data_IF_117623802747
#
_entry.id   IF_117623802747
#
_cell.length_a   1.000
_cell.length_b   1.000
_cell.length_c   1.000
_cell.angle_alpha   90.00
_cell.angle_beta   90.00
_cell.angle_gamma   90.00
#
_symmetry.space_group_name_H-M   'P 1'
#
loop_
_entity.id
_entity.type
_entity.pdbx_description
1 polymer ?
#
# COMPACT_ATOMS: atom_id res chain seq x y z
N UNK A 1 11.41 -13.89 -2.95
CA UNK A 1 9.92 -13.10 -3.02
C UNK A 1 8.98 -14.12 -2.11
N UNK A 2 8.34 -15.22 -2.38
CA UNK A 2 7.25 -16.67 -1.91
C UNK A 2 7.77 -16.46 -0.76
N UNK A 3 8.46 -16.82 -0.26
CA UNK A 3 9.07 -16.69 1.10
C UNK A 3 8.19 -15.63 1.82
N UNK A 4 8.74 -14.16 1.37
CA UNK A 4 8.14 -13.25 2.30
C UNK A 4 6.67 -13.15 1.83
N UNK A 5 6.46 -13.38 1.25
CA UNK A 5 4.47 -13.18 0.62
C UNK A 5 3.88 -14.81 1.67
N UNK A 6 4.68 -15.57 2.16
CA UNK A 6 3.92 -16.42 3.52
C UNK A 6 3.77 -15.98 4.34
N UNK A 7 5.22 -15.28 4.91
CA UNK A 7 5.72 -14.54 5.89
C UNK A 7 4.11 -13.52 6.32
N UNK A 8 4.11 -12.74 5.13
CA UNK A 8 2.97 -11.72 5.45
C UNK A 8 1.41 -12.35 5.76
N UNK A 9 1.14 -13.49 5.05
CA UNK A 9 0.27 -14.17 4.76
C UNK A 9 0.14 -15.25 6.72
N UNK A 10 1.14 -15.61 7.04
CA UNK A 10 0.84 -16.02 8.16
C UNK A 10 0.95 -15.07 9.18
N UNK A 11 1.84 -13.53 9.39
CA UNK A 11 1.37 -12.62 10.12
C UNK A 11 -0.23 -12.13 9.89
N UNK A 12 -0.22 -12.09 8.92
CA UNK A 12 -2.23 -11.67 8.71
C UNK A 12 -3.34 -12.84 9.37
N UNK A 13 -3.07 -14.17 9.48
CA UNK A 13 -3.72 -14.95 10.27
C UNK A 13 -3.36 -14.81 11.62
N UNK A 14 -2.25 -14.24 11.98
CA UNK A 14 -2.38 -14.35 13.11
C UNK A 14 -2.48 -13.37 14.00
N UNK A 15 -3.02 -12.21 13.40
CA UNK A 15 -3.88 -10.99 13.12
C UNK A 15 -5.17 -11.22 13.43
N UNK A 16 -5.25 -11.61 12.90
CA UNK A 16 -6.71 -12.49 12.62
C UNK A 16 -7.30 -13.26 14.23
N UNK A 17 -6.54 -14.11 14.10
CA UNK A 17 -6.91 -14.71 15.17
C UNK A 17 -6.55 -14.07 16.72
N UNK A 18 -5.26 -12.92 16.68
CA UNK A 18 -5.69 -12.44 17.72
C UNK A 18 -6.38 -11.91 18.03
N UNK A 19 -7.04 -10.90 16.88
CA UNK A 19 -8.66 -10.03 16.93
C UNK A 19 -10.03 -10.95 17.09
N UNK A 20 -9.61 -12.47 17.18
CA UNK A 20 -10.91 -13.20 17.07
C UNK A 20 -11.24 -13.16 18.69
N UNK A 21 -9.79 -12.81 19.37
CA UNK A 21 -9.31 -13.28 20.99
C UNK A 21 -10.28 -12.31 22.11
N UNK A 22 -11.18 -12.66 23.00
CA UNK A 22 -11.85 -12.04 23.71
C UNK A 22 -10.99 -11.10 24.60
N UNK A 23 -9.74 -11.72 25.04
CA UNK A 23 -8.97 -10.63 25.92
C UNK A 23 -8.25 -9.49 24.82
N UNK A 24 -8.25 -9.85 23.92
CA UNK A 24 -8.23 -8.35 23.34
C UNK A 24 -9.01 -7.49 22.90
N UNK A 25 -10.43 -8.15 22.38
CA UNK A 25 -11.64 -7.10 22.30
C UNK A 25 -12.12 -6.32 23.36
N UNK A 26 -11.38 -6.48 24.52
CA UNK A 26 -11.69 -5.91 25.69
C UNK A 26 -10.61 -5.12 26.17
N UNK A 27 -9.78 -5.02 25.27
CA UNK A 27 -8.39 -3.72 25.44
C UNK A 27 -8.72 -3.08 24.01
N UNK A 28 -9.51 -1.44 24.37
CA UNK A 28 -9.32 -0.62 23.03
C UNK A 28 -7.74 -0.23 22.29
N UNK A 29 -7.20 -0.45 22.80
CA UNK A 29 -5.97 -0.26 22.75
C UNK A 29 -5.07 -1.14 22.19
N UNK A 30 -4.70 -2.22 22.11
CA UNK A 30 -4.95 -3.11 21.26
C UNK A 30 -5.37 -3.77 20.40
N UNK A 31 -6.98 -3.66 20.12
CA UNK A 31 -8.06 -3.98 19.55
C UNK A 31 -7.81 -2.51 18.32
N UNK A 32 -7.70 -1.50 18.27
CA UNK A 32 -7.12 -0.43 17.55
C UNK A 32 -5.59 -0.66 16.52
N UNK A 33 -4.90 -1.25 17.53
CA UNK A 33 -3.36 -1.63 16.64
C UNK A 33 -3.43 -2.69 16.49
N UNK A 34 -3.68 -3.57 16.53
CA UNK A 34 -4.31 -5.40 15.69
C UNK A 34 -5.00 -4.50 14.53
N UNK A 35 -6.23 -3.88 14.21
CA UNK A 35 -6.80 -3.60 13.76
C UNK A 35 -5.96 -2.40 12.23
N UNK A 36 -5.53 -1.38 12.78
CA UNK A 36 -4.45 -1.19 11.43
C UNK A 36 -3.62 -1.71 10.77
N UNK A 37 -2.95 -2.82 12.27
CA UNK A 37 -1.70 -3.69 11.84
C UNK A 37 -2.50 -4.82 10.05
N UNK A 38 -3.87 -5.09 10.58
CA UNK A 38 -4.61 -5.95 9.65
C UNK A 38 -5.13 -5.20 8.25
N UNK A 39 -5.30 -4.26 8.66
CA UNK A 39 -5.94 -3.09 7.30
C UNK A 39 -4.74 -2.77 6.79
N UNK A 40 -3.78 -2.89 6.59
CA UNK A 40 -2.17 -2.71 6.06
C UNK A 40 -1.78 -3.93 5.20
N UNK A 41 -2.00 -4.83 6.25
CA UNK A 41 -1.57 -6.48 5.78
C UNK A 41 -2.48 -7.34 4.61
N UNK A 42 -3.75 -6.69 4.76
CA UNK A 42 -5.09 -7.09 3.89
C UNK A 42 -4.72 -6.65 2.15
N UNK A 43 -4.61 -5.34 1.81
CA UNK A 43 -4.11 -5.31 0.64
C UNK A 43 -3.12 -6.17 -0.09
N UNK A 44 -1.86 -6.44 0.62
CA UNK A 44 -0.74 -7.15 0.49
C UNK A 44 -1.18 -8.69 0.28
N UNK A 45 -1.90 -9.25 1.48
CA UNK A 45 -2.60 -10.79 0.83
C UNK A 45 -3.39 -11.07 -0.18
N UNK A 46 -4.89 -9.69 -0.14
CA UNK A 46 -5.49 -9.94 -1.35
C UNK A 46 -4.84 -10.13 -2.78
N UNK A 47 -3.70 -9.20 -3.00
CA UNK A 47 -3.25 -9.15 -4.17
C UNK A 47 -2.11 -10.84 -4.09
N UNK A 48 -1.34 -11.42 -3.06
CA UNK A 48 -0.93 -12.51 -2.94
C UNK A 48 -1.75 -13.40 -3.66
N UNK A 49 -3.13 -13.52 -3.26
CA UNK A 49 -4.16 -14.62 -3.32
C UNK A 49 -4.42 -14.37 -4.92
N UNK A 50 -4.30 -13.21 -5.40
CA UNK A 50 -4.99 -13.27 -7.02
C UNK A 50 -4.19 -13.48 -7.59
N UNK A 51 -2.76 -13.43 -7.34
CA UNK A 51 -1.58 -13.69 -7.90
C UNK A 51 -1.30 -15.41 -8.03
N UNK A 52 -1.26 -16.17 -6.57
CA UNK A 52 -1.41 -17.31 -6.94
C UNK A 52 -2.48 -17.85 -7.76
N UNK A 53 -3.78 -17.64 -7.81
CA UNK A 53 -4.63 -17.82 -8.47
C UNK A 53 -4.27 -17.53 -9.62
N UNK A 54 -3.75 -17.04 -10.32
CA UNK A 54 -3.43 -16.46 -11.91
C UNK A 54 -2.53 -17.33 -12.23
N UNK A 55 -1.43 -17.98 -11.19
CA UNK A 55 -0.45 -19.05 -11.42
C UNK A 55 -1.09 -20.17 -11.78
N UNK A 56 -2.20 -20.31 -10.83
CA UNK A 56 -2.91 -21.84 -10.74
C UNK A 56 -3.76 -21.54 -12.62
N UNK A 57 -4.08 -20.86 -12.41
CA UNK A 57 -4.94 -20.65 -14.08
C UNK A 57 -4.00 -20.97 -15.32
N UNK A 58 -2.39 -20.02 -14.65
CA UNK A 58 -1.70 -20.46 -15.82
C UNK A 58 -0.94 -21.47 -16.29
N UNK A 59 -0.62 -22.11 -15.09
CA UNK A 59 -0.18 -23.75 -15.01
C UNK A 59 -1.49 -24.66 -15.65
N UNK A 60 -2.54 -24.44 -15.06
CA UNK A 60 -3.92 -25.35 -16.26
C UNK A 60 -3.89 -25.11 -17.26
N UNK A 61 -3.60 -23.53 -18.03
CA UNK A 61 -3.93 -23.76 -19.10
C UNK A 61 -2.36 -23.87 -20.14
N UNK A 62 -1.50 -23.97 -19.48
CA UNK A 62 -0.34 -24.09 -19.91
C UNK A 62 -0.26 -25.90 -20.41
N UNK A 63 -0.82 -26.80 -19.26
CA UNK A 63 -1.15 -28.13 -19.56
C UNK A 63 -2.28 -28.33 -20.51
N UNK A 64 -2.92 -27.51 -20.67
CA UNK A 64 -4.06 -27.65 -21.53
C UNK A 64 -3.27 -27.58 -23.43
N UNK A 65 -2.03 -27.18 -23.43
CA UNK A 65 -1.52 -27.14 -24.67
C UNK A 65 -1.36 -28.26 -25.40
N UNK A 66 -1.23 -29.33 -24.33
CA UNK A 66 -0.93 -30.23 -24.89
C UNK A 66 -2.18 -31.33 -25.60
N UNK A 67 -2.94 -31.06 -25.10
CA UNK A 67 -4.32 -31.88 -26.08
C UNK A 67 -4.61 -30.70 -26.85
N UNK A 68 -4.46 -31.46 -28.34
CA UNK A 68 -4.65 -30.57 -30.12
C UNK A 68 -6.35 -29.92 -30.13
N UNK A 69 -7.24 -30.29 -28.87
CA UNK A 69 -8.62 -29.82 -29.48
C UNK A 69 -8.87 -28.64 -28.55
N UNK A 70 -7.87 -28.57 -27.46
CA UNK A 70 -8.01 -27.39 -26.63
C UNK A 70 -7.21 -26.26 -26.90
N UNK A 71 -5.83 -26.83 -27.33
CA UNK A 71 -5.04 -25.57 -27.91
C UNK A 71 -5.03 -24.12 -28.48
N UNK A 72 -5.77 -24.48 -29.15
CA UNK A 72 -6.02 -22.85 -29.66
C UNK A 72 -7.11 -22.15 -28.41
N UNK A 73 -7.56 -22.30 -27.82
CA UNK A 73 -8.12 -22.27 -26.40
C UNK A 73 -7.37 -21.32 -25.87
N UNK A 74 -6.10 -22.16 -24.99
CA UNK A 74 -5.52 -22.08 -24.52
C UNK A 74 -4.34 -21.60 -24.20
N UNK A 75 -4.25 -20.95 -25.58
CA UNK A 75 -2.98 -20.21 -26.27
C UNK A 75 -3.30 -18.78 -26.75
N UNK A 76 -5.19 -18.65 -26.14
CA UNK A 76 -5.92 -16.90 -26.12
C UNK A 76 -5.94 -17.06 -24.52
N UNK A 77 -6.09 -17.68 -23.68
CA UNK A 77 -5.68 -17.63 -22.60
C UNK A 77 -4.23 -17.32 -21.59
N UNK A 78 -3.57 -17.96 -21.94
CA UNK A 78 -2.35 -17.65 -21.69
C UNK A 78 -1.43 -16.53 -21.67
N UNK A 79 -1.74 -15.62 -22.49
CA UNK A 79 -1.43 -14.19 -22.89
C UNK A 79 -1.64 -13.24 -21.74
N UNK A 80 -2.93 -13.17 -21.73
CA UNK A 80 -3.90 -12.36 -20.37
C UNK A 80 -3.52 -12.56 -19.50
N UNK A 81 -3.57 -13.99 -19.01
CA UNK A 81 -3.21 -14.20 -18.29
C UNK A 81 -1.26 -14.27 -17.37
N UNK A 82 -0.27 -14.10 -18.40
CA UNK A 82 0.97 -13.50 -18.30
C UNK A 82 1.07 -12.09 -17.61
N UNK A 83 0.19 -11.64 -18.62
CA UNK A 83 -0.47 -9.58 -18.58
C UNK A 83 -0.53 -9.65 -17.02
N UNK A 84 -1.59 -10.15 -16.65
CA UNK A 84 -2.20 -10.15 -15.26
C UNK A 84 -1.50 -10.55 -13.97
N UNK A 85 -0.69 -11.22 -14.43
CA UNK A 85 0.67 -12.34 -13.53
C UNK A 85 2.11 -10.95 -13.62
N UNK A 86 2.53 -10.51 -14.06
CA UNK A 86 2.95 -9.52 -14.05
C UNK A 86 2.79 -8.21 -13.60
N UNK A 87 1.43 -7.38 -13.62
CA UNK A 87 1.00 -6.81 -13.41
C UNK A 87 0.63 -6.94 -11.95
N UNK A 88 0.18 -7.65 -11.48
CA UNK A 88 0.33 -8.41 -10.15
C UNK A 88 1.68 -8.55 -9.21
N UNK A 89 2.40 -8.68 -10.01
CA UNK A 89 3.75 -8.88 -9.36
C UNK A 89 4.55 -7.81 -9.14
N UNK A 90 4.19 -6.21 -10.26
CA UNK A 90 4.47 -5.39 -10.05
C UNK A 90 4.26 -4.75 -8.74
N UNK A 91 2.88 -4.44 -8.76
CA UNK A 91 1.77 -4.57 -7.56
C UNK A 91 2.69 -4.95 -6.24
N UNK A 92 2.42 -6.65 -6.13
CA UNK A 92 3.27 -6.69 -4.83
C UNK A 92 4.17 -6.18 -4.62
N UNK A 93 5.45 -5.90 -5.93
CA UNK A 93 7.02 -5.40 -4.98
C UNK A 93 6.34 -3.67 -4.80
N UNK A 94 5.35 -3.04 -5.27
CA UNK A 94 5.56 -1.88 -4.35
C UNK A 94 4.93 -2.01 -2.77
N UNK A 95 4.00 -2.84 -2.86
CA UNK A 95 3.33 -3.07 -1.46
C UNK A 95 4.09 -3.42 -0.50
N UNK A 96 5.03 -4.28 -0.77
CA UNK A 96 6.53 -4.93 -0.16
C UNK A 96 7.34 -3.83 0.18
N UNK A 97 7.40 -2.83 -0.39
CA UNK A 97 8.37 -1.81 0.17
C UNK A 97 7.96 -1.72 1.63
N UNK A 98 8.75 -1.68 2.33
CA UNK A 98 8.82 -1.24 3.86
C UNK A 98 8.10 0.08 3.61
N UNK A 99 6.90 0.53 4.33
CA UNK A 99 6.50 1.87 4.90
C UNK A 99 7.81 2.17 5.52
N UNK A 100 8.04 3.51 5.21
CA UNK A 100 8.81 4.47 6.46
C UNK A 100 7.93 4.51 8.09
N UNK A 101 8.58 4.23 8.35
CA UNK A 101 7.94 4.72 10.28
C UNK A 101 7.53 5.88 10.56
N UNK A 102 7.81 6.81 9.44
CA UNK A 102 7.66 8.31 9.51
C UNK A 102 6.08 8.66 8.68
N UNK A 103 6.02 7.74 7.64
CA UNK A 103 4.77 7.96 6.98
C UNK A 103 3.15 7.91 7.30
N UNK A 104 2.93 7.63 8.16
CA UNK A 104 1.93 8.02 8.71
C UNK A 104 2.15 9.04 10.17
N UNK A 105 3.29 9.73 10.11
CA UNK A 105 2.96 10.91 11.08
C UNK A 105 2.87 12.41 10.74
N UNK A 106 2.30 12.92 11.64
CA UNK A 106 2.52 14.35 10.70
C UNK A 106 3.79 15.09 10.83
N UNK A 107 3.71 16.45 9.96
CA UNK A 107 5.15 16.50 9.44
C UNK A 107 5.15 17.88 9.87
N UNK A 108 6.02 18.55 10.10
CA UNK A 108 6.59 19.91 10.63
C UNK A 108 7.56 20.50 9.25
N UNK A 109 6.27 21.76 8.73
CA UNK A 109 7.13 22.36 7.58
C UNK A 109 7.35 23.34 7.79
N UNK A 110 9.20 23.91 7.89
CA UNK A 110 9.50 25.66 8.39
C UNK A 110 9.83 25.86 6.68
N UNK A 111 9.24 27.46 6.77
CA UNK A 111 9.22 27.96 5.49
C UNK A 111 10.53 29.23 6.02
N UNK A 112 11.25 29.46 6.00
CA UNK A 112 12.50 30.63 5.93
C UNK A 112 12.80 31.68 4.38
N UNK A 113 12.80 33.06 4.75
CA UNK A 113 13.27 33.20 3.42
C UNK A 113 14.68 33.38 3.37
N UNK A 114 15.32 33.09 2.41
CA UNK A 114 16.50 32.81 1.90
C UNK A 114 17.17 34.67 1.88
N UNK A 115 18.41 34.66 1.60
CA UNK A 115 18.71 36.02 0.54
C UNK A 115 17.90 36.41 -0.67
N UNK A 116 17.26 37.75 -0.27
CA UNK A 116 16.59 38.82 -1.14
C UNK A 116 15.40 39.83 -0.16
N UNK A 117 15.80 39.83 1.06
CA UNK A 117 14.78 40.70 1.64
C UNK A 117 13.75 40.65 1.36
N UNK A 118 12.56 41.89 0.90
CA UNK A 118 11.41 41.75 1.15
C UNK A 118 10.54 40.86 0.09
N UNK A 119 11.80 40.66 -1.31
CA UNK A 119 11.39 39.95 -1.60
C UNK A 119 11.44 37.95 -1.87
N UNK A 120 12.20 37.78 -0.67
CA UNK A 120 12.40 36.93 -0.06
C UNK A 120 11.47 36.42 0.99
N UNK A 121 10.37 37.12 1.47
CA UNK A 121 9.39 37.35 2.38
C UNK A 121 8.41 37.25 1.74
N UNK A 122 8.44 37.88 0.72
CA UNK A 122 6.89 37.75 -0.22
C UNK A 122 6.91 36.48 -0.75
N UNK A 123 7.88 35.71 -1.00
CA UNK A 123 8.15 34.10 -1.49
C UNK A 123 7.43 33.30 -0.30
N UNK A 124 8.24 33.56 0.66
CA UNK A 124 8.36 32.65 1.69
C UNK A 124 6.51 32.48 1.91
N UNK A 125 6.11 33.82 2.09
CA UNK A 125 4.30 34.35 2.14
C UNK A 125 3.84 33.39 1.18
N UNK A 126 4.37 33.03 -0.38
CA UNK A 126 3.73 32.46 -1.38
C UNK A 126 3.62 31.31 -1.00
N UNK A 127 4.84 30.68 -0.84
CA UNK A 127 5.03 29.20 -0.47
C UNK A 127 3.79 28.41 1.14
N UNK A 128 3.93 29.65 1.95
CA UNK A 128 2.97 29.21 3.06
C UNK A 128 1.86 28.89 2.75
N UNK A 129 0.69 29.84 1.54
CA UNK A 129 -0.19 29.87 1.10
C UNK A 129 -0.36 28.32 0.25
N UNK A 130 0.63 28.65 -0.39
CA UNK A 130 0.59 27.55 -1.16
C UNK A 130 0.26 25.70 -0.68
N UNK A 131 1.31 25.74 0.45
CA UNK A 131 1.54 24.51 1.11
C UNK A 131 -0.29 24.24 1.86
N UNK A 132 -0.92 25.30 2.71
CA UNK A 132 -1.56 25.49 3.43
C UNK A 132 -3.41 25.06 2.11
N UNK A 133 -3.13 25.95 1.18
CA UNK A 133 -4.01 25.37 0.22
C UNK A 133 -3.76 23.85 -0.42
N UNK A 134 -2.36 23.16 -0.32
CA UNK A 134 -2.72 21.87 -0.76
C UNK A 134 -3.06 20.93 0.59
N UNK A 135 -2.82 21.24 1.73
CA UNK A 135 -3.36 20.40 2.69
C UNK A 135 -4.62 20.46 2.77
N UNK A 136 -5.33 21.42 2.88
CA UNK A 136 -6.67 21.66 3.18
C UNK A 136 -7.14 20.90 1.68
N UNK A 137 -6.86 20.82 0.61
CA UNK A 137 -7.52 20.02 -0.70
C UNK A 137 -7.33 18.74 -0.19
N UNK A 138 -6.46 18.45 0.80
CA UNK A 138 -5.97 17.12 0.89
C UNK A 138 -6.76 16.41 2.04
N UNK A 139 -7.57 17.72 2.56
CA UNK A 139 -8.07 17.13 4.06
C UNK A 139 -7.63 17.02 5.32
N UNK A 140 -6.28 17.61 5.13
CA UNK A 140 -5.34 17.28 6.05
C UNK A 140 -5.57 18.59 6.88
N UNK A 141 -5.36 18.48 8.31
CA UNK A 141 -4.79 19.80 9.52
C UNK A 141 -4.04 20.94 9.26
N UNK A 142 -3.99 21.77 9.29
CA UNK A 142 -3.12 22.97 9.25
C UNK A 142 -3.39 23.47 10.93
N UNK A 143 -1.80 23.71 11.29
CA UNK A 143 -1.98 24.47 12.72
C UNK A 143 -0.47 25.42 12.44
N UNK A 144 -0.52 26.56 13.15
CA UNK A 144 0.33 27.67 12.77
C UNK A 144 0.93 27.70 14.10
N UNK A 145 2.34 27.18 14.27
CA UNK A 145 3.11 27.24 15.35
C UNK A 145 4.07 28.70 15.66
N UNK A 146 4.66 28.86 14.62
CA UNK A 146 5.29 30.21 15.05
C UNK A 146 4.70 30.91 13.10
N UNK A 147 5.21 32.58 13.62
CA UNK A 147 5.02 33.60 12.96
C UNK A 147 5.69 34.47 13.02
N UNK A 148 7.04 34.74 12.75
CA UNK A 148 7.82 36.02 12.88
C UNK A 148 7.52 37.23 11.46
#
# INVERSE_FOLDING_TARGET
MLEKLAEVERRFESVDADLANPAVASDPKELKRLGRLRAELEPIVDTVRQYRSVLEELSGAEELLADPEMREMAQGEIEPLRTRRDELEARLKTLLVPKDPLDDKAVIVEIRPAAGGAEAALFAAELFRMYTRYSERRGWRVEVNDLE
#
